data_IF_550637168108
#
_entry.id   IF_550637168108
#
_cell.length_a   1.000
_cell.length_b   1.000
_cell.length_c   1.000
_cell.angle_alpha   90.00
_cell.angle_beta   90.00
_cell.angle_gamma   90.00
#
_symmetry.space_group_name_H-M   'P 1'
#
loop_
_entity.id
_entity.type
_entity.pdbx_description
1 polymer ?
#
# COMPACT_ATOMS: atom_id res chain seq x y z
N UNK A 1 -13.31 34.21 7.84
CA UNK A 1 -13.37 33.25 7.67
C UNK A 1 -12.02 31.90 7.85
N UNK A 2 -12.24 31.24 8.42
CA UNK A 2 -11.24 30.58 8.33
C UNK A 2 -10.75 29.77 7.15
N UNK A 3 -9.56 29.73 6.95
CA UNK A 3 -9.41 29.45 5.55
C UNK A 3 -9.43 27.35 5.55
N UNK A 4 -9.71 26.67 6.35
CA UNK A 4 -9.90 25.41 6.59
C UNK A 4 -11.81 25.25 6.93
N UNK A 5 -12.47 26.22 7.13
CA UNK A 5 -13.91 26.14 7.35
C UNK A 5 -14.92 24.92 6.45
N UNK A 6 -14.90 24.88 4.88
CA UNK A 6 -14.97 23.94 4.34
C UNK A 6 -14.76 22.72 4.53
N UNK A 7 -13.11 22.49 4.35
CA UNK A 7 -12.68 21.66 4.73
C UNK A 7 -12.73 20.52 5.99
N UNK A 8 -12.96 21.56 7.22
CA UNK A 8 -13.40 20.82 8.23
C UNK A 8 -14.81 20.42 8.34
N UNK A 9 -15.31 20.58 7.76
CA UNK A 9 -16.89 20.40 7.28
C UNK A 9 -17.08 19.43 6.57
N UNK A 10 -16.65 19.25 5.98
CA UNK A 10 -16.61 17.70 5.21
C UNK A 10 -15.52 16.66 4.69
N UNK A 11 -14.44 16.99 5.71
CA UNK A 11 -13.49 15.61 5.17
C UNK A 11 -13.29 14.39 6.19
N UNK A 12 -14.62 14.22 6.66
CA UNK A 12 -14.87 12.98 8.02
C UNK A 12 -16.10 12.26 6.83
N UNK A 13 -16.04 11.54 6.74
CA UNK A 13 -16.91 10.87 5.93
C UNK A 13 -17.60 9.53 7.27
N UNK A 14 -19.05 9.75 7.98
CA UNK A 14 -19.95 8.94 8.74
C UNK A 14 -19.87 7.39 8.10
N UNK A 15 -20.03 6.45 9.35
CA UNK A 15 -19.89 5.19 9.21
C UNK A 15 -20.80 4.29 7.94
N UNK A 16 -21.88 5.30 7.85
CA UNK A 16 -23.03 4.49 7.31
C UNK A 16 -22.61 5.29 5.79
N UNK A 17 -22.15 5.92 5.35
CA UNK A 17 -21.54 6.01 4.06
C UNK A 17 -20.24 5.35 3.55
N UNK A 18 -19.86 4.48 4.12
CA UNK A 18 -18.43 3.47 4.11
C UNK A 18 -18.71 2.35 4.26
N UNK A 19 -17.84 1.79 3.15
CA UNK A 19 -17.98 0.77 3.05
C UNK A 19 -16.52 -0.28 2.42
N UNK A 20 -16.08 -1.12 2.94
CA UNK A 20 -14.91 -1.37 2.86
C UNK A 20 -14.90 -2.61 1.80
N UNK A 21 -14.05 -2.79 1.06
CA UNK A 21 -13.73 -3.08 -0.18
C UNK A 21 -13.40 -4.61 0.02
N UNK A 22 -14.12 -5.71 -0.08
CA UNK A 22 -13.42 -6.85 0.27
C UNK A 22 -12.99 -8.10 -0.89
N UNK A 23 -12.43 -7.81 -1.88
CA UNK A 23 -12.41 -8.26 -3.14
C UNK A 23 -11.23 -7.48 -4.38
N UNK A 24 -10.83 -8.23 -4.90
CA UNK A 24 -10.58 -7.42 -6.26
C UNK A 24 -8.67 -6.71 -5.50
N UNK A 25 -8.34 -6.12 -6.55
CA UNK A 25 -7.24 -5.08 -6.75
C UNK A 25 -7.55 -4.08 -4.89
N UNK A 26 -8.74 -3.35 -4.82
CA UNK A 26 -8.98 -2.44 -4.29
C UNK A 26 -9.44 -3.05 -2.68
N UNK A 27 -9.10 -4.67 -2.52
CA UNK A 27 -8.84 -5.24 -1.27
C UNK A 27 -8.62 -4.35 -0.39
N UNK A 28 -9.35 -4.05 0.93
CA UNK A 28 -9.22 -3.31 1.85
C UNK A 28 -8.88 -1.64 1.98
N UNK A 29 -9.23 -1.34 0.73
CA UNK A 29 -9.88 0.20 0.65
C UNK A 29 -11.56 0.78 0.90
N UNK A 30 -11.45 1.24 0.82
CA UNK A 30 -13.17 2.33 1.62
C UNK A 30 -13.45 2.92 0.06
N UNK A 31 -14.86 2.34 -0.13
CA UNK A 31 -15.93 2.46 -1.00
C UNK A 31 -16.71 3.54 -0.18
N UNK A 32 -16.91 4.68 -0.87
CA UNK A 32 -17.88 5.95 0.21
C UNK A 32 -19.06 6.05 -1.06
N UNK A 33 -20.01 6.39 -0.33
CA UNK A 33 -21.37 6.23 -1.09
C UNK A 33 -21.21 7.62 -2.20
N UNK A 34 -21.67 7.77 -3.12
CA UNK A 34 -21.79 8.50 -4.09
C UNK A 34 -22.88 9.76 -3.54
N UNK A 35 -23.62 9.32 -3.25
CA UNK A 35 -24.91 9.97 -2.79
C UNK A 35 -24.66 10.57 -1.72
N UNK A 36 -23.64 10.32 -0.74
CA UNK A 36 -23.31 11.34 0.05
C UNK A 36 -22.14 12.50 0.24
N UNK A 37 -21.87 12.46 -0.93
CA UNK A 37 -21.15 13.49 -1.57
C UNK A 37 -21.93 14.70 -2.19
N UNK A 38 -22.93 13.94 -2.41
CA UNK A 38 -23.71 15.21 -3.16
C UNK A 38 -24.79 15.91 -2.26
N UNK A 39 -25.21 14.98 -1.18
CA UNK A 39 -25.83 15.41 -0.03
C UNK A 39 -24.63 16.38 0.50
N UNK A 40 -23.17 16.49 0.89
CA UNK A 40 -22.35 17.00 1.08
C UNK A 40 -22.65 18.57 0.66
N UNK A 41 -22.07 18.48 -0.93
CA UNK A 41 -22.45 19.81 -2.19
C UNK A 41 -23.48 20.77 -1.61
N UNK A 42 -24.36 19.78 -1.30
CA UNK A 42 -25.90 20.47 -1.05
C UNK A 42 -26.21 21.35 0.24
N UNK A 43 -25.53 20.60 1.43
CA UNK A 43 -25.29 21.08 2.53
C UNK A 43 -24.40 22.47 2.87
N UNK A 44 -23.22 22.31 1.98
CA UNK A 44 -22.24 22.99 2.10
C UNK A 44 -22.77 24.23 1.47
N UNK A 45 -23.21 24.36 0.43
CA UNK A 45 -23.70 25.38 -0.83
C UNK A 45 -25.53 25.17 -1.22
N UNK A 46 -25.95 25.02 -0.60
CA UNK A 46 -27.55 24.71 -1.48
C UNK A 46 -27.81 24.07 -2.52
N UNK A 47 -29.24 23.84 -3.01
CA UNK A 47 -29.32 22.67 -4.51
C UNK A 47 -28.41 22.94 -5.61
N UNK A 48 -28.25 21.85 -6.26
CA UNK A 48 -27.54 22.12 -7.73
C UNK A 48 -28.38 22.80 -8.80
N UNK A 49 -27.18 23.33 -9.53
CA UNK A 49 -28.27 24.26 -10.12
C UNK A 49 -27.80 25.62 -9.60
N UNK A 50 -28.40 26.26 -7.99
CA UNK A 50 -28.14 27.06 -6.97
C UNK A 50 -27.07 27.81 -6.58
N UNK A 51 -26.54 26.29 -5.58
CA UNK A 51 -25.48 26.54 -4.55
C UNK A 51 -24.09 25.81 -5.48
N UNK A 52 -24.37 25.03 -6.06
CA UNK A 52 -23.74 24.14 -6.43
C UNK A 52 -23.76 23.59 -8.11
N UNK A 53 -22.78 23.61 -8.98
CA UNK A 53 -23.18 22.90 -10.24
C UNK A 53 -21.93 22.27 -11.14
N UNK A 54 -22.38 21.82 -12.08
CA UNK A 54 -21.00 20.69 -12.78
C UNK A 54 -21.13 21.40 -13.82
N UNK A 55 -20.26 21.08 -15.18
CA UNK A 55 -20.45 20.73 -16.51
C UNK A 55 -19.64 19.47 -16.98
N UNK A 56 -20.42 18.71 -17.91
CA UNK A 56 -19.55 17.82 -18.53
C UNK A 56 -18.64 18.15 -19.42
N UNK A 57 -17.50 18.36 -19.34
CA UNK A 57 -16.83 18.94 -20.70
C UNK A 57 -16.45 17.91 -21.82
N UNK A 58 -16.34 16.76 -21.47
CA UNK A 58 -15.73 15.38 -22.76
C UNK A 58 -16.67 14.14 -21.77
N UNK A 59 -17.06 13.12 -22.72
CA UNK A 59 -16.94 11.83 -22.75
C UNK A 59 -16.93 11.15 -23.68
N UNK A 60 -15.84 10.09 -23.39
CA UNK A 60 -14.94 9.00 -24.77
C UNK A 60 -15.25 7.91 -23.93
N UNK A 61 -14.97 7.37 -25.11
CA UNK A 61 -14.50 5.56 -24.95
C UNK A 61 -12.71 5.46 -25.39
N UNK A 62 -12.27 4.65 -24.75
CA UNK A 62 -11.09 4.26 -25.09
C UNK A 62 -10.92 3.01 -24.87
N UNK A 63 -10.06 1.85 -25.23
CA UNK A 63 -9.70 0.92 -25.95
C UNK A 63 -8.82 0.82 -24.86
N UNK A 64 -8.44 -0.75 -24.28
CA UNK A 64 -7.77 -1.01 -23.35
C UNK A 64 -7.18 -2.62 -23.93
N UNK A 65 -6.22 -3.22 -23.18
CA UNK A 65 -5.80 -4.38 -23.44
C UNK A 65 -6.66 -5.78 -23.39
N UNK A 66 -6.56 -6.47 -24.09
CA UNK A 66 -7.32 -7.51 -24.24
C UNK A 66 -9.13 -7.34 -24.31
N UNK A 67 -9.32 -5.89 -25.69
CA UNK A 67 -10.19 -6.11 -26.24
C UNK A 67 -11.68 -5.44 -25.14
N UNK A 68 -10.83 -4.93 -24.46
CA UNK A 68 -11.39 -4.18 -22.62
C UNK A 68 -11.49 -2.70 -23.34
N UNK A 69 -12.85 -2.03 -22.45
CA UNK A 69 -13.44 -0.41 -23.20
C UNK A 69 -13.48 0.09 -22.14
N UNK A 70 -12.73 1.35 -22.09
CA UNK A 70 -13.14 2.25 -21.10
C UNK A 70 -14.01 3.30 -20.92
N UNK A 71 -14.96 3.78 -20.40
CA UNK A 71 -15.50 5.10 -20.71
C UNK A 71 -14.92 5.94 -19.50
N UNK A 72 -14.78 7.69 -19.91
CA UNK A 72 -14.14 8.49 -19.14
C UNK A 72 -15.32 9.78 -19.11
N UNK A 73 -15.07 10.49 -18.43
CA UNK A 73 -15.87 11.56 -18.43
C UNK A 73 -15.11 12.33 -17.11
N UNK A 74 -15.30 13.81 -18.38
CA UNK A 74 -14.23 15.00 -17.66
C UNK A 74 -15.47 16.04 -17.59
N UNK A 75 -15.28 16.44 -16.28
CA UNK A 75 -15.81 17.66 -15.59
C UNK A 75 -15.32 18.91 -15.08
N UNK A 76 -15.87 20.09 -14.63
CA UNK A 76 -16.11 21.35 -14.14
C UNK A 76 -17.05 21.37 -12.99
N UNK A 77 -16.64 21.04 -11.70
CA UNK A 77 -17.47 21.46 -10.78
C UNK A 77 -16.94 23.09 -10.55
N UNK A 78 -18.44 24.01 -9.69
CA UNK A 78 -18.50 24.59 -9.22
C UNK A 78 -19.33 24.85 -8.08
N UNK A 79 -19.16 25.87 -7.33
CA UNK A 79 -19.72 26.15 -6.01
C UNK A 79 -19.69 27.74 -6.33
N UNK A 80 -20.82 28.17 -5.16
CA UNK A 80 -21.62 29.46 -4.97
C UNK A 80 -21.23 29.79 -3.57
N UNK A 81 -19.79 30.95 -2.81
CA UNK A 81 -20.12 31.28 -1.89
C UNK A 81 -20.24 32.57 -1.42
N UNK A 82 -20.27 33.51 -0.35
CA UNK A 82 -20.89 34.88 -0.36
C UNK A 82 -21.35 35.22 -1.74
N UNK A 83 -22.28 35.00 -2.11
CA UNK A 83 -22.88 35.35 -3.42
C UNK A 83 -21.73 35.36 -5.01
N UNK A 84 -20.88 34.72 -5.10
CA UNK A 84 -20.08 34.67 -5.96
C UNK A 84 -19.81 33.28 -6.38
N UNK A 85 -19.46 33.19 -7.80
CA UNK A 85 -19.25 31.64 -8.58
C UNK A 85 -17.44 31.41 -8.21
N UNK A 86 -17.04 30.01 -7.85
CA UNK A 86 -16.18 29.46 -7.95
C UNK A 86 -15.50 29.74 -9.16
N UNK A 87 -14.29 29.15 -9.93
CA UNK A 87 -13.70 28.90 -10.84
C UNK A 87 -14.30 27.15 -10.96
N UNK A 88 -13.82 26.63 -11.83
CA UNK A 88 -14.21 25.16 -12.12
C UNK A 88 -13.30 24.22 -11.93
N UNK A 89 -13.45 23.39 -10.84
CA UNK A 89 -12.26 22.40 -10.35
C UNK A 89 -12.82 21.03 -11.34
N UNK A 90 -11.45 20.73 -12.01
CA UNK A 90 -11.42 19.44 -12.75
C UNK A 90 -11.64 18.40 -11.76
N UNK A 91 -12.14 17.49 -12.82
CA UNK A 91 -12.47 15.96 -11.97
C UNK A 91 -12.72 15.35 -13.56
N UNK A 92 -11.64 14.21 -13.36
CA UNK A 92 -11.66 13.04 -14.32
C UNK A 92 -12.46 11.46 -13.65
N UNK A 93 -13.32 10.96 -14.24
CA UNK A 93 -13.57 10.04 -14.17
C UNK A 93 -13.39 8.43 -14.76
N UNK A 94 -13.83 7.28 -14.47
CA UNK A 94 -13.91 6.05 -15.40
C UNK A 94 -14.33 5.00 -15.24
N UNK A 95 -15.04 4.25 -15.91
CA UNK A 95 -15.69 2.72 -15.74
C UNK A 95 -15.10 2.01 -16.96
N UNK A 96 -15.31 0.83 -17.03
CA UNK A 96 -15.36 -0.05 -18.03
C UNK A 96 -16.61 -0.05 -18.59
N UNK A 97 -16.53 0.03 -20.10
CA UNK A 97 -17.72 -0.18 -20.61
C UNK A 97 -17.67 -1.49 -21.50
N UNK A 98 -16.37 -2.15 -21.61
CA UNK A 98 -16.54 -3.55 -21.88
C UNK A 98 -15.38 -3.82 -20.81
N UNK A 99 -15.77 -5.30 -20.32
CA UNK A 99 -15.26 -5.76 -19.25
C UNK A 99 -14.78 -7.10 -19.30
N UNK A 100 -13.04 -7.72 -18.70
CA UNK A 100 -13.22 -9.24 -19.32
C UNK A 100 -14.11 -10.25 -17.78
N UNK A 101 -14.57 -10.56 -17.79
CA UNK A 101 -15.60 -11.24 -16.46
C UNK A 101 -15.22 -13.05 -16.88
N UNK A 102 -15.28 -13.05 -15.79
CA UNK A 102 -14.86 -15.31 -16.10
C UNK A 102 -16.07 -15.78 -16.75
N UNK A 103 -16.99 -14.38 -17.42
CA UNK A 103 -18.06 -15.46 -18.44
C UNK A 103 -18.04 -14.93 -19.93
N UNK A 104 -16.72 -14.30 -20.31
CA UNK A 104 -16.61 -13.52 -21.21
C UNK A 104 -16.65 -12.07 -21.43
N UNK A 105 -16.80 -11.23 -22.05
CA UNK A 105 -16.72 -9.75 -22.38
C UNK A 105 -18.35 -9.35 -22.29
N UNK A 106 -18.53 -8.58 -20.85
CA UNK A 106 -19.41 -7.49 -20.73
C UNK A 106 -19.57 -6.28 -20.79
N UNK A 107 -20.57 -5.54 -21.56
CA UNK A 107 -20.66 -4.55 -21.97
C UNK A 107 -21.94 -3.85 -20.94
N UNK A 108 -21.41 -2.70 -20.76
CA UNK A 108 -22.48 -1.65 -19.21
C UNK A 108 -22.52 -0.46 -19.92
N UNK A 109 -23.85 -0.53 -20.10
CA UNK A 109 -25.05 0.72 -20.35
C UNK A 109 -25.02 1.71 -19.27
N UNK A 110 -24.24 1.41 -18.01
CA UNK A 110 -24.24 2.09 -16.94
C UNK A 110 -22.98 2.93 -16.82
N UNK A 111 -21.73 2.98 -17.69
CA UNK A 111 -20.54 2.71 -17.70
C UNK A 111 -20.16 4.81 -17.48
N UNK A 112 -21.39 5.29 -18.36
CA UNK A 112 -20.96 6.78 -18.32
C UNK A 112 -21.27 7.58 -17.30
N UNK A 113 -22.87 6.90 -16.68
CA UNK A 113 -23.16 7.59 -15.29
C UNK A 113 -22.02 6.90 -13.75
N UNK A 114 -20.97 5.79 -14.37
CA UNK A 114 -20.71 5.90 -13.22
C UNK A 114 -19.25 6.50 -13.57
N UNK A 115 -18.96 6.76 -14.56
CA UNK A 115 -17.52 7.52 -14.99
C UNK A 115 -17.80 9.53 -14.33
N UNK A 116 -19.31 9.88 -15.03
CA UNK A 116 -19.83 11.17 -13.66
C UNK A 116 -19.54 10.91 -12.37
N UNK A 117 -19.66 9.87 -12.00
CA UNK A 117 -20.20 9.64 -10.59
C UNK A 117 -18.50 9.74 -9.59
N UNK A 118 -17.40 9.35 -10.64
CA UNK A 118 -16.28 9.17 -10.07
C UNK A 118 -15.65 10.59 -10.26
N UNK A 119 -15.85 11.15 -11.54
CA UNK A 119 -15.42 12.76 -11.71
C UNK A 119 -15.73 13.45 -10.56
N UNK A 120 -17.18 13.56 -10.34
CA UNK A 120 -17.39 14.12 -8.97
C UNK A 120 -16.55 13.84 -7.84
N UNK A 121 -16.70 12.57 -7.75
CA UNK A 121 -15.87 12.54 -6.67
C UNK A 121 -14.19 12.73 -6.48
N UNK A 122 -13.65 13.08 -7.43
CA UNK A 122 -12.64 13.12 -7.84
C UNK A 122 -12.74 15.12 -7.52
N UNK A 123 -12.99 15.79 -8.26
CA UNK A 123 -13.31 17.10 -7.85
C UNK A 123 -13.60 17.29 -6.54
N UNK A 124 -14.53 16.66 -5.88
CA UNK A 124 -14.68 16.65 -4.58
C UNK A 124 -13.61 16.69 -3.41
N UNK A 125 -12.65 16.04 -4.16
CA UNK A 125 -11.35 15.90 -3.22
C UNK A 125 -10.45 17.21 -3.28
N UNK A 126 -10.52 18.11 -4.19
CA UNK A 126 -10.07 19.42 -3.73
C UNK A 126 -10.81 20.45 -2.91
N UNK A 127 -11.96 20.17 -2.58
CA UNK A 127 -12.94 20.83 -1.08
C UNK A 127 -12.67 20.52 -0.09
N UNK A 128 -11.44 19.46 0.10
CA UNK A 128 -11.38 18.42 1.37
C UNK A 128 -12.39 17.22 1.76
N UNK A 129 -13.46 16.67 0.23
CA UNK A 129 -14.87 15.69 1.13
C UNK A 129 -13.77 14.92 1.18
N UNK A 130 -13.99 14.12 2.01
CA UNK A 130 -13.34 12.74 2.57
C UNK A 130 -12.21 12.68 2.93
N UNK A 131 -11.91 13.54 3.02
CA UNK A 131 -9.91 13.96 2.92
C UNK A 131 -9.60 12.92 4.32
N UNK A 132 -10.31 12.36 5.25
CA UNK A 132 -9.43 11.90 6.52
C UNK A 132 -9.16 10.79 6.01
N UNK A 133 -10.24 9.55 4.84
CA UNK A 133 -10.23 8.17 4.19
C UNK A 133 -8.93 8.09 3.39
N UNK A 134 -8.52 9.57 2.70
CA UNK A 134 -7.06 9.44 1.80
C UNK A 134 -5.97 9.63 2.38
N UNK A 135 -6.31 10.59 3.64
CA UNK A 135 -5.02 11.26 4.29
C UNK A 135 -4.69 9.51 5.56
N UNK A 136 -5.89 9.16 5.98
CA UNK A 136 -5.48 8.19 6.95
C UNK A 136 -4.44 7.02 6.33
N UNK A 137 -4.97 6.44 4.93
CA UNK A 137 -4.19 5.71 4.28
C UNK A 137 -3.11 6.62 3.34
N UNK A 138 -2.53 7.77 3.24
CA UNK A 138 -1.41 8.30 2.76
C UNK A 138 -0.33 8.08 3.70
N UNK A 139 -0.59 7.91 5.43
CA UNK A 139 0.29 7.54 6.26
C UNK A 139 1.49 6.22 5.74
N UNK A 140 0.95 5.51 4.86
CA UNK A 140 1.78 4.75 4.05
C UNK A 140 2.64 5.19 3.10
N UNK A 141 2.89 6.58 2.72
CA UNK A 141 3.34 7.08 1.33
C UNK A 141 4.09 8.07 1.67
N UNK A 142 3.61 9.45 2.80
CA UNK A 142 4.41 10.08 2.95
C UNK A 142 4.79 10.26 4.66
N UNK A 143 4.07 9.66 5.17
CA UNK A 143 4.90 9.31 6.57
C UNK A 143 5.82 7.52 6.91
N UNK A 144 6.58 7.83 6.53
CA UNK A 144 8.06 6.85 6.44
C UNK A 144 8.97 7.43 6.64
N UNK A 145 9.06 9.07 7.49
CA UNK A 145 10.22 9.16 7.68
C UNK A 145 9.99 8.81 9.47
N UNK A 146 9.94 7.45 10.39
CA UNK A 146 8.85 7.54 11.43
C UNK A 146 9.81 8.64 12.61
N UNK A 147 9.35 9.23 13.12
CA UNK A 147 9.84 9.80 14.41
C UNK A 147 9.76 8.50 15.14
N UNK A 148 10.99 8.27 15.79
CA UNK A 148 11.61 7.02 16.55
C UNK A 148 10.26 6.63 17.59
N UNK A 149 9.17 5.76 17.60
CA UNK A 149 8.67 5.19 18.47
C UNK A 149 9.55 5.10 19.84
N UNK A 150 9.20 5.32 20.70
CA UNK A 150 10.18 4.57 22.00
C UNK A 150 10.13 3.29 21.94
N UNK A 151 11.48 2.50 21.34
CA UNK A 151 12.35 1.48 20.86
C UNK A 151 11.65 0.42 21.42
N UNK A 152 10.05 -0.12 20.92
CA UNK A 152 9.24 -1.73 20.74
C UNK A 152 11.14 -2.29 20.22
N UNK A 153 11.87 -3.29 21.22
CA UNK A 153 12.54 -4.20 20.86
C UNK A 153 11.76 -5.63 20.05
N UNK A 154 12.18 -5.32 18.72
CA UNK A 154 11.75 -6.24 18.11
C UNK A 154 13.12 -7.66 18.83
N UNK A 155 12.32 -8.98 19.15
CA UNK A 155 13.48 -9.78 19.84
C UNK A 155 14.55 -10.09 18.73
N UNK A 156 15.54 -9.82 19.19
CA UNK A 156 16.90 -9.93 18.18
C UNK A 156 16.53 -11.20 17.80
N UNK A 157 16.64 -11.41 16.29
CA UNK A 157 17.16 -13.12 15.57
C UNK A 157 17.85 -13.32 16.37
N UNK A 158 17.14 -14.62 16.81
CA UNK A 158 18.31 -15.29 18.10
C UNK A 158 19.02 -16.37 17.40
N UNK A 159 20.27 -15.49 17.61
CA UNK A 159 21.64 -16.20 17.09
C UNK A 159 22.15 -17.27 18.12
N UNK A 160 22.79 -18.17 17.58
CA UNK A 160 23.30 -19.00 18.60
C UNK A 160 24.32 -17.98 19.77
N UNK A 161 23.75 -18.44 21.29
CA UNK A 161 24.98 -17.91 21.87
C UNK A 161 25.61 -18.60 21.85
N UNK A 162 27.17 -17.59 22.97
CA UNK A 162 28.74 -17.61 23.21
C UNK A 162 28.87 -19.10 23.53
N UNK A 163 28.47 -20.47 24.25
CA UNK A 163 28.48 -21.58 24.33
C UNK A 163 28.77 -22.42 23.04
N UNK A 164 27.48 -22.07 21.93
CA UNK A 164 27.21 -22.59 20.74
C UNK A 164 28.40 -22.25 19.77
N UNK A 165 28.64 -20.76 19.90
CA UNK A 165 30.05 -20.46 19.64
C UNK A 165 31.29 -21.16 19.55
N UNK A 166 31.62 -21.18 20.97
CA UNK A 166 32.52 -21.95 21.74
C UNK A 166 32.69 -22.97 20.79
N UNK A 167 31.32 -24.01 20.87
CA UNK A 167 31.65 -24.97 20.48
C UNK A 167 31.56 -25.11 18.86
N UNK A 168 31.56 -24.57 17.70
CA UNK A 168 31.54 -24.15 16.80
C UNK A 168 33.05 -23.69 16.64
N UNK A 169 33.80 -22.61 17.26
CA UNK A 169 35.20 -22.57 17.38
C UNK A 169 36.10 -24.22 17.81
N UNK A 170 36.21 -25.14 18.40
CA UNK A 170 36.30 -25.77 19.02
C UNK A 170 36.62 -26.89 17.79
N UNK A 171 35.57 -27.35 17.08
CA UNK A 171 35.11 -28.08 16.31
C UNK A 171 35.90 -27.52 14.76
N UNK A 172 36.11 -26.26 14.22
CA UNK A 172 36.89 -25.92 13.21
C UNK A 172 38.41 -26.14 13.31
N UNK A 173 38.69 -25.85 14.84
CA UNK A 173 40.23 -25.96 14.94
C UNK A 173 40.50 -27.95 15.10
N UNK A 174 39.08 -28.64 15.62
CA UNK A 174 39.37 -30.17 15.33
C UNK A 174 39.40 -30.48 14.18
N UNK A 175 38.96 -30.08 13.15
CA UNK A 175 38.79 -30.06 11.87
C UNK A 175 39.77 -29.39 11.07
N UNK A 176 40.31 -28.75 11.54
CA UNK A 176 41.18 -27.40 10.57
C UNK A 176 40.74 -26.42 9.31
N UNK A 177 39.35 -26.53 9.78
CA UNK A 177 38.73 -26.01 8.77
C UNK A 177 38.28 -24.33 9.03
N UNK A 178 38.91 -23.58 7.96
CA UNK A 178 38.89 -22.43 8.24
C UNK A 178 37.45 -21.80 8.59
N UNK A 179 36.89 -20.70 9.37
CA UNK A 179 35.86 -20.08 9.58
C UNK A 179 35.05 -19.62 8.82
N UNK A 180 36.36 -18.48 7.62
CA UNK A 180 35.58 -17.76 6.81
C UNK A 180 35.04 -18.54 5.41
N UNK A 181 35.94 -19.76 5.40
CA UNK A 181 35.24 -20.60 4.67
C UNK A 181 33.76 -21.59 4.76
N UNK A 182 34.27 -21.70 6.02
CA UNK A 182 32.74 -22.42 6.76
C UNK A 182 31.56 -21.32 6.40
N UNK A 183 31.96 -20.16 7.14
CA UNK A 183 30.58 -18.83 6.48
C UNK A 183 30.24 -18.69 4.97
N UNK A 184 31.75 -19.05 4.27
CA UNK A 184 31.07 -18.94 2.69
C UNK A 184 30.47 -20.25 2.51
N UNK A 185 30.68 -21.41 2.72
CA UNK A 185 29.58 -22.40 2.79
C UNK A 185 28.40 -22.57 3.41
N UNK A 186 27.91 -21.63 4.53
CA UNK A 186 26.60 -21.33 5.13
C UNK A 186 25.99 -19.95 4.04
N UNK A 187 26.65 -19.32 3.68
CA UNK A 187 26.21 -18.63 2.61
C UNK A 187 25.75 -18.96 1.17
N UNK A 188 26.30 -19.55 0.53
CA UNK A 188 25.73 -21.03 -0.13
C UNK A 188 25.03 -21.86 -0.11
N UNK A 189 24.11 -22.59 1.24
CA UNK A 189 23.43 -23.12 1.63
C UNK A 189 22.00 -22.26 2.46
N UNK A 190 22.27 -21.31 2.61
CA UNK A 190 21.80 -20.43 2.90
C UNK A 190 21.67 -19.12 2.20
N UNK A 191 21.03 -19.26 0.63
CA UNK A 191 21.26 -18.18 -0.08
C UNK A 191 20.15 -16.32 0.53
N UNK A 192 19.24 -17.04 1.20
CA UNK A 192 18.18 -15.81 2.16
C UNK A 192 18.51 -15.45 3.44
N UNK A 193 19.36 -15.96 3.58
CA UNK A 193 20.10 -15.61 4.73
C UNK A 193 21.83 -16.07 5.09
N UNK A 194 22.39 -15.41 4.54
CA UNK A 194 23.85 -15.95 4.88
C UNK A 194 24.50 -15.36 5.99
N UNK A 195 25.32 -16.24 7.24
CA UNK A 195 26.02 -15.38 7.91
C UNK A 195 27.07 -14.34 7.45
N UNK A 196 26.97 -13.42 8.85
CA UNK A 196 27.96 -12.38 8.06
C UNK A 196 29.65 -12.66 9.22
N UNK A 197 28.94 -13.36 10.17
CA UNK A 197 30.09 -14.04 11.10
C UNK A 197 29.47 -14.82 11.92
N UNK A 198 30.55 -15.44 12.55
CA UNK A 198 30.21 -16.44 13.61
C UNK A 198 28.74 -16.58 15.23
N UNK A 199 28.81 -14.80 15.45
CA UNK A 199 28.02 -14.37 16.34
C UNK A 199 26.42 -14.13 15.35
N UNK A 200 26.18 -14.31 13.96
CA UNK A 200 25.47 -13.88 13.25
C UNK A 200 24.50 -15.28 12.42
N UNK A 201 25.06 -16.26 13.17
CA UNK A 201 24.33 -17.54 13.11
C UNK A 201 23.31 -18.47 13.54
N UNK A 202 22.33 -18.75 13.17
CA UNK A 202 20.89 -19.16 13.56
C UNK A 202 21.31 -20.42 14.17
N UNK A 203 19.77 -21.21 14.78
CA UNK A 203 20.12 -22.28 15.08
C UNK A 203 19.60 -23.29 14.27
N UNK A 204 19.09 -22.92 12.90
CA UNK A 204 19.03 -23.91 11.84
C UNK A 204 20.20 -23.79 11.43
N UNK A 205 21.20 -22.53 11.02
CA UNK A 205 22.59 -23.09 10.04
C UNK A 205 23.53 -23.06 10.98
N UNK A 206 23.23 -23.28 12.67
CA UNK A 206 24.45 -23.90 13.49
C UNK A 206 24.09 -25.34 13.56
N UNK A 207 22.79 -26.01 13.55
CA UNK A 207 22.65 -27.80 13.45
C UNK A 207 22.88 -27.93 12.54
N UNK A 208 23.07 -27.23 10.91
CA UNK A 208 23.28 -27.49 9.87
C UNK A 208 24.96 -27.90 9.62
N UNK A 209 25.81 -26.55 10.45
CA UNK A 209 27.45 -26.85 10.64
C UNK A 209 27.58 -27.69 11.12
N UNK A 210 27.28 -28.47 12.56
CA UNK A 210 27.88 -28.95 13.57
C UNK A 210 28.22 -30.48 12.82
N UNK A 211 26.62 -30.46 11.90
CA UNK A 211 26.48 -31.93 11.55
C UNK A 211 27.18 -32.08 10.28
N UNK A 212 27.82 -30.97 9.70
CA UNK A 212 28.68 -31.00 8.45
C UNK A 212 29.94 -31.28 9.35
N UNK A 213 30.74 -30.48 10.23
CA UNK A 213 32.21 -30.87 11.27
C UNK A 213 32.18 -31.93 11.69
N UNK A 214 30.89 -32.60 12.17
CA UNK A 214 30.96 -34.19 12.51
C UNK A 214 31.49 -35.39 11.66
N UNK A 215 31.25 -35.07 10.68
CA UNK A 215 31.94 -35.85 9.32
C UNK A 215 32.61 -35.87 8.89
N UNK A 216 33.84 -34.64 9.32
CA UNK A 216 34.62 -34.57 9.08
C UNK A 216 35.97 -34.81 9.70
N UNK A 217 37.16 -35.44 9.25
CA UNK A 217 38.15 -35.91 10.35
C UNK A 217 39.07 -35.29 11.16
N UNK A 218 39.65 -35.54 12.06
CA UNK A 218 40.32 -34.96 12.94
C UNK A 218 41.53 -34.67 12.09
N UNK A 219 42.16 -33.52 12.27
CA UNK A 219 43.56 -33.09 11.60
C UNK A 219 44.64 -33.80 12.84
N UNK A 220 45.66 -34.31 12.32
CA UNK A 220 46.42 -35.52 12.86
C UNK A 220 47.16 -34.37 13.45
N UNK A 221 47.73 -34.17 14.93
CA UNK A 221 48.76 -33.34 15.18
C UNK A 221 49.72 -33.49 14.61
N UNK A 222 50.66 -32.70 14.18
CA UNK A 222 51.80 -32.37 13.62
C UNK A 222 52.61 -32.27 15.04
N UNK A 223 52.90 -33.15 15.33
CA UNK A 223 54.14 -32.94 16.71
C UNK A 223 55.11 -32.62 16.00
N UNK A 224 55.65 -31.43 17.09
CA UNK A 224 56.95 -30.40 17.28
C UNK A 224 57.63 -30.69 15.82
#
# INVERSE_FOLDING_TARGET
>A
MDNLEIYNAVRSVPADAQREIKGGRLSGKTDINPMWRLKILTEQFGPCGIGWKYTIEKQWLEAGASGEISAFCDILLYYKKNGEWSDGIPGTGGSAFIAKEKGGLYTSDECYKMALTDALSVACKALGVAADIYWQKDSTKYTARPEEPPRQEHPAPQYIDEIKQTVLLKELHRTGWDAKEMLAYLGKKFPKNPPASLGHIDERQFTFIVKALEKRPTKAAEQA
#
